data_IF_724619835681
#
_entry.id   IF_724619835681
#
_cell.length_a   1.000
_cell.length_b   1.000
_cell.length_c   1.000
_cell.angle_alpha   90.00
_cell.angle_beta   90.00
_cell.angle_gamma   90.00
#
_symmetry.space_group_name_H-M   'P 1'
#
loop_
_entity.id
_entity.type
_entity.pdbx_description
1 polymer ?
#
# COMPACT_ATOMS: atom_id res chain seq x y z
N UNK A 1 -4.98 -12.65 12.23
CA UNK A 1 -3.60 -13.33 11.95
C UNK A 1 -2.79 -12.69 10.95
N UNK A 2 -1.58 -12.60 11.07
CA UNK A 2 -0.30 -11.99 11.13
C UNK A 2 -0.22 -11.65 8.98
N UNK A 3 -1.32 -11.30 8.65
CA UNK A 3 -0.80 -11.25 7.08
C UNK A 3 -0.55 -9.91 6.96
N UNK A 4 -0.38 -8.84 7.54
CA UNK A 4 -0.72 -7.97 7.25
C UNK A 4 1.08 -7.44 7.06
N UNK A 5 1.63 -7.90 7.38
CA UNK A 5 3.16 -7.76 8.00
C UNK A 5 3.93 -8.15 6.34
N UNK A 6 3.34 -9.35 6.22
CA UNK A 6 3.53 -10.45 4.75
C UNK A 6 2.84 -9.42 3.49
N UNK A 7 2.05 -8.62 3.51
CA UNK A 7 1.48 -8.28 2.97
C UNK A 7 2.24 -7.11 2.18
N UNK A 8 2.71 -6.21 3.26
CA UNK A 8 3.36 -5.06 3.31
C UNK A 8 4.91 -5.43 2.43
N UNK A 9 5.42 -6.31 3.07
CA UNK A 9 6.32 -7.05 2.66
C UNK A 9 6.57 -7.16 1.22
N UNK A 10 5.73 -7.90 0.91
CA UNK A 10 4.97 -7.91 -0.86
C UNK A 10 5.10 -6.76 -1.20
N UNK A 11 4.43 -6.34 -0.88
CA UNK A 11 4.12 -4.78 -1.63
C UNK A 11 5.39 -4.05 -1.78
N UNK A 12 6.28 -3.77 -0.90
CA UNK A 12 7.41 -3.25 -0.86
C UNK A 12 8.63 -3.76 -1.84
N UNK A 13 8.69 -4.86 -2.02
CA UNK A 13 9.19 -5.87 -2.66
C UNK A 13 8.83 -6.02 -4.45
N UNK A 14 7.66 -5.14 -4.29
CA UNK A 14 7.01 -5.13 -5.72
C UNK A 14 7.64 -3.87 -6.16
N UNK A 15 8.23 -2.98 -5.04
CA UNK A 15 8.66 -1.26 -5.33
C UNK A 15 7.21 -0.39 -5.54
N UNK A 16 6.04 -0.86 -4.90
CA UNK A 16 4.47 -0.34 -4.89
C UNK A 16 4.71 1.18 -3.72
N UNK A 17 5.69 0.26 -2.63
CA UNK A 17 5.18 1.25 -1.19
C UNK A 17 6.75 1.07 -0.73
N UNK A 18 6.71 2.06 -0.18
CA UNK A 18 7.93 2.54 0.67
C UNK A 18 7.83 2.67 2.08
N UNK A 19 8.57 1.81 3.14
CA UNK A 19 8.65 1.86 4.40
C UNK A 19 9.31 2.53 4.92
N UNK A 20 8.78 3.69 5.85
CA UNK A 20 10.05 4.11 6.88
C UNK A 20 9.42 4.22 8.41
N UNK A 21 10.47 3.71 8.99
CA UNK A 21 10.38 3.43 10.26
C UNK A 21 11.52 4.57 11.27
N UNK A 22 10.68 5.10 12.32
CA UNK A 22 10.83 6.30 12.79
C UNK A 22 10.12 6.25 14.09
N UNK A 23 10.41 7.41 15.20
CA UNK A 23 8.87 7.63 15.59
C UNK A 23 8.63 9.09 16.11
N UNK A 24 7.60 9.07 16.66
CA UNK A 24 6.53 10.33 17.27
C UNK A 24 6.69 10.59 18.30
N UNK A 25 7.43 11.21 18.84
CA UNK A 25 8.09 11.47 20.23
C UNK A 25 8.84 10.11 20.93
N UNK A 26 8.03 9.45 21.86
CA UNK A 26 8.56 8.12 22.25
C UNK A 26 8.13 7.14 21.81
N UNK A 27 6.92 7.17 20.57
CA UNK A 27 6.32 6.08 20.28
C UNK A 27 7.57 5.26 18.78
N UNK A 28 7.40 4.57 18.88
CA UNK A 28 7.41 3.78 17.63
C UNK A 28 6.47 4.33 16.60
N UNK A 29 7.00 4.76 15.22
CA UNK A 29 6.00 4.72 13.74
C UNK A 29 6.52 4.42 13.22
N UNK A 30 5.54 3.72 11.94
CA UNK A 30 6.26 3.37 10.50
C UNK A 30 4.92 3.71 9.77
N UNK A 31 5.63 4.26 8.77
CA UNK A 31 5.29 5.40 7.79
C UNK A 31 5.19 4.28 6.55
N UNK A 32 4.03 4.35 5.46
CA UNK A 32 3.99 3.61 4.53
C UNK A 32 3.52 4.93 3.24
N UNK A 33 4.14 4.94 2.08
CA UNK A 33 4.05 6.10 1.07
C UNK A 33 4.23 5.06 -0.10
N UNK A 34 2.87 5.55 -0.62
CA UNK A 34 2.54 4.82 -2.05
C UNK A 34 3.83 5.43 -3.53
N UNK A 35 4.94 4.56 -3.69
CA UNK A 35 4.86 4.82 -4.79
C UNK A 35 4.36 5.40 -6.74
N UNK A 36 4.98 6.02 -7.30
CA UNK A 36 4.07 6.17 -8.44
C UNK A 36 3.73 4.91 -8.84
N UNK A 37 5.08 3.91 -9.20
CA UNK A 37 4.48 2.39 -9.67
C UNK A 37 3.25 1.43 -8.83
N UNK A 38 3.15 1.93 -7.49
CA UNK A 38 2.20 1.51 -6.89
C UNK A 38 0.94 2.41 -7.03
N UNK A 39 1.36 3.73 -7.37
CA UNK A 39 -0.28 4.53 -7.49
C UNK A 39 -0.89 4.09 -9.20
N UNK A 40 -0.07 3.37 -9.86
CA UNK A 40 -0.31 3.44 -11.23
C UNK A 40 -0.92 1.83 -10.76
N UNK A 41 -0.56 0.61 -10.47
CA UNK A 41 -1.09 -0.67 -10.23
C UNK A 41 -2.90 -0.24 -9.31
N UNK A 42 -2.50 0.69 -8.51
CA UNK A 42 -3.89 0.44 -7.51
C UNK A 42 -4.97 1.52 -8.59
N UNK A 43 -4.27 2.36 -9.23
CA UNK A 43 -5.25 2.64 -10.63
C UNK A 43 -6.10 1.82 -11.41
N UNK A 44 -5.32 0.98 -12.01
CA UNK A 44 -5.45 -0.38 -12.43
C UNK A 44 -6.65 -1.17 -11.74
N UNK A 45 -6.32 -1.40 -10.60
CA UNK A 45 -6.94 -2.07 -9.44
C UNK A 45 -8.75 -1.59 -9.38
N UNK A 46 -7.94 -0.41 -9.53
CA UNK A 46 -9.77 -0.07 -9.11
C UNK A 46 -10.73 0.75 -10.67
N UNK A 47 -9.73 0.56 -11.76
CA UNK A 47 -10.61 0.80 -12.61
C UNK A 47 -11.19 -0.80 -12.57
N UNK A 48 -10.62 -1.92 -13.04
CA UNK A 48 -11.50 -3.27 -12.74
C UNK A 48 -12.12 -3.48 -12.00
N UNK A 49 -11.94 -3.14 -10.30
CA UNK A 49 -13.29 -3.34 -9.49
C UNK A 49 -14.77 -2.22 -10.06
N UNK A 50 -14.65 -1.24 -10.97
CA UNK A 50 -15.88 -0.59 -11.71
C UNK A 50 -16.67 -1.46 -12.67
N UNK A 51 -15.77 -2.25 -13.33
CA UNK A 51 -16.39 -2.65 -13.81
C UNK A 51 -16.92 -4.31 -13.44
N UNK A 52 -16.91 -4.31 -12.20
CA UNK A 52 -18.00 -5.30 -11.58
C UNK A 52 -19.05 -4.96 -10.88
N UNK A 53 -18.27 -3.09 -10.04
CA UNK A 53 -19.40 -2.41 -9.12
C UNK A 53 -20.04 -1.06 -9.86
N UNK A 54 -21.24 -1.47 -10.11
CA UNK A 54 -21.92 -0.06 -10.62
C UNK A 54 -21.55 1.25 -9.59
N UNK A 55 -20.19 1.53 -9.71
CA UNK A 55 -20.46 2.95 -8.57
C UNK A 55 -20.84 4.18 -8.88
N UNK A 56 -22.48 4.62 -9.08
CA UNK A 56 -22.70 5.79 -9.28
C UNK A 56 -23.59 6.45 -8.30
#
# INVERSE_FOLDING_TARGET
SGNLSVQIDKLTAAGYITVEKGFKGKMPRTTCTLTPEGLEAFRKYVEALKEYISLN
#
